data_IF_729986387025
#
_entry.id   IF_729986387025
#
_cell.length_a   1.000
_cell.length_b   1.000
_cell.length_c   1.000
_cell.angle_alpha   90.00
_cell.angle_beta   90.00
_cell.angle_gamma   90.00
#
_symmetry.space_group_name_H-M   'P 1'
#
loop_
_entity.id
_entity.type
_entity.pdbx_description
1 polymer ?
#
# COMPACT_ATOMS: atom_id res chain seq x y z
N UNK A 1 -11.84 -6.92 3.71
CA UNK A 1 -11.34 -5.68 4.32
C UNK A 1 -10.12 -5.47 3.11
N UNK A 2 -10.64 -4.01 3.01
CA UNK A 2 -9.53 -3.52 1.23
C UNK A 2 -7.73 -3.34 2.06
N UNK A 3 -7.61 -3.13 3.64
CA UNK A 3 -6.64 -3.50 3.83
C UNK A 3 -5.58 -4.98 3.69
N UNK A 4 -6.57 -5.94 3.91
CA UNK A 4 -5.94 -7.17 3.79
C UNK A 4 -5.17 -7.20 2.55
N UNK A 5 -6.28 -7.16 1.15
CA UNK A 5 -5.90 -7.49 -0.11
C UNK A 5 -4.76 -6.64 -0.15
N UNK A 6 -4.75 -5.07 0.34
CA UNK A 6 -3.52 -4.27 0.12
C UNK A 6 -2.21 -5.01 0.61
N UNK A 7 -2.42 -5.90 1.41
CA UNK A 7 -1.25 -6.36 2.59
C UNK A 7 -1.20 -7.53 1.72
N UNK A 8 -1.87 -8.09 1.50
CA UNK A 8 -1.50 -9.38 0.60
C UNK A 8 -1.03 -9.08 -0.75
N UNK A 9 -0.99 -8.29 -1.53
CA UNK A 9 -0.22 -7.74 -2.51
C UNK A 9 0.98 -7.24 -2.57
N UNK A 10 1.05 -6.52 -1.29
CA UNK A 10 2.98 -6.08 -0.43
C UNK A 10 3.86 -7.54 -0.29
N UNK A 11 2.70 -8.25 0.20
CA UNK A 11 3.29 -9.51 0.82
C UNK A 11 4.10 -10.40 -0.40
N UNK A 12 3.18 -10.63 -1.19
CA UNK A 12 3.78 -11.33 -2.92
C UNK A 12 4.57 -10.45 -3.64
N UNK A 13 4.26 -9.23 -3.65
CA UNK A 13 4.81 -8.14 -4.59
C UNK A 13 6.24 -7.56 -3.79
N UNK A 14 6.49 -7.54 -2.69
CA UNK A 14 6.91 -6.69 -1.55
C UNK A 14 6.72 -5.35 -1.75
N UNK A 15 7.92 -4.67 -1.84
CA UNK A 15 7.68 -3.08 -1.65
C UNK A 15 7.52 -2.29 -3.60
N UNK A 16 6.65 -2.37 -3.32
CA UNK A 16 5.91 -1.41 -4.42
C UNK A 16 5.16 0.16 -4.35
N UNK A 17 5.19 0.81 -5.42
CA UNK A 17 4.66 1.91 -6.01
C UNK A 17 3.82 1.97 -5.65
N UNK A 18 2.78 3.03 -4.83
CA UNK A 18 1.39 3.34 -4.92
C UNK A 18 0.95 3.31 -5.84
N UNK A 19 1.10 3.86 -7.22
CA UNK A 19 0.66 3.80 -8.37
C UNK A 19 0.25 2.43 -9.03
N UNK A 20 1.54 1.40 -8.65
CA UNK A 20 1.00 0.11 -8.88
C UNK A 20 0.85 -0.67 -8.32
N UNK A 21 0.68 -0.48 -6.86
CA UNK A 21 -0.81 -1.02 -5.87
C UNK A 21 -1.50 -0.26 -6.58
N UNK A 22 -2.14 0.71 -6.44
CA UNK A 22 -3.93 1.35 -7.46
C UNK A 22 -3.73 0.18 -8.40
N UNK A 23 -3.11 -0.21 -9.29
CA UNK A 23 -3.46 -0.76 -10.49
C UNK A 23 -3.60 -2.24 -10.14
N UNK A 24 -2.80 -2.87 -9.56
CA UNK A 24 -3.00 -4.31 -9.33
C UNK A 24 -4.07 -4.90 -8.18
N UNK A 25 -4.20 -4.00 -7.35
CA UNK A 25 -5.55 -3.59 -6.11
C UNK A 25 -6.63 -3.77 -6.59
N UNK A 26 -7.01 -2.81 -7.92
CA UNK A 26 -7.98 -2.34 -8.34
C UNK A 26 -8.77 -1.64 -7.38
N UNK A 27 -8.18 -0.90 -7.05
CA UNK A 27 -8.81 0.05 -5.76
C UNK A 27 -9.00 1.35 -6.29
N UNK A 28 -9.95 2.30 -6.01
CA UNK A 28 -10.09 3.72 -5.63
C UNK A 28 -9.18 4.23 -4.95
N UNK A 29 -8.66 5.70 -5.25
CA UNK A 29 -7.20 6.86 -4.37
C UNK A 29 -7.94 6.35 -3.13
N UNK A 30 -9.60 6.65 -2.63
CA UNK A 30 -9.78 6.99 -1.29
C UNK A 30 -9.45 5.52 -0.57
N UNK A 31 -10.34 4.01 -1.59
CA UNK A 31 -9.93 2.84 -0.85
C UNK A 31 -8.63 3.04 -0.45
N UNK A 32 -7.57 3.03 -1.39
CA UNK A 32 -6.16 2.46 -1.41
C UNK A 32 -5.25 3.23 -0.47
N UNK A 33 -5.56 4.50 -0.52
CA UNK A 33 -5.00 5.53 0.72
C UNK A 33 -6.04 4.79 2.05
N UNK A 34 -6.68 5.05 1.90
CA UNK A 34 -8.00 4.38 3.16
C UNK A 34 -6.98 3.11 3.90
N UNK A 35 -6.88 1.96 2.97
CA UNK A 35 -5.94 0.83 3.62
C UNK A 35 -4.76 0.89 3.71
N UNK A 36 -3.80 1.88 3.12
CA UNK A 36 -2.56 2.23 3.60
C UNK A 36 -3.10 2.67 4.95
N UNK A 37 -3.81 3.83 5.19
CA UNK A 37 -3.56 4.42 6.62
C UNK A 37 -4.17 3.54 7.58
N UNK A 38 -4.65 2.47 7.66
CA UNK A 38 -5.50 1.60 8.38
C UNK A 38 -4.25 0.22 8.85
N UNK A 39 -3.45 0.24 7.37
CA UNK A 39 -2.21 -0.75 7.91
C UNK A 39 -0.60 0.10 8.38
N UNK A 40 -0.90 1.28 8.48
CA UNK A 40 0.35 2.25 8.77
C UNK A 40 -0.44 2.07 10.64
N UNK A 41 -1.43 2.50 10.80
CA UNK A 41 -1.81 2.85 12.53
C UNK A 41 -1.66 1.58 12.84
N UNK A 42 -2.07 0.08 12.51
CA UNK A 42 -1.73 -1.12 12.97
C UNK A 42 0.36 -1.26 12.93
N UNK A 43 0.81 -0.07 12.29
CA UNK A 43 2.52 -0.80 12.08
C UNK A 43 3.04 -2.02 11.11
N UNK A 44 1.92 -2.02 9.90
CA UNK A 44 2.28 -2.96 9.07
C UNK A 44 3.32 -2.92 8.11
N UNK A 45 2.81 -1.59 7.45
CA UNK A 45 3.70 -1.03 6.36
C UNK A 45 4.33 0.22 6.51
N UNK A 46 5.69 -0.23 5.92
CA UNK A 46 6.24 1.95 5.74
C UNK A 46 5.92 2.36 4.26
N UNK A 47 5.60 3.66 4.85
CA UNK A 47 5.54 4.41 3.33
C UNK A 47 6.68 5.50 3.63
N UNK A 48 7.48 5.25 1.91
CA UNK A 48 9.28 6.13 1.80
C UNK A 48 8.56 6.56 0.67
N UNK A 49 8.74 8.36 1.24
CA UNK A 49 8.94 9.06 -0.02
C UNK A 49 10.31 8.85 -0.82
N UNK A 50 9.99 8.68 -2.15
CA UNK A 50 11.54 9.38 -3.05
C UNK A 50 11.06 9.73 -4.10
N UNK A 51 11.25 10.78 -4.11
CA UNK A 51 11.46 12.27 -4.61
C UNK A 51 9.52 12.39 -5.04
N UNK A 52 9.44 11.94 -6.23
CA UNK A 52 8.02 12.55 -6.65
C UNK A 52 6.84 11.32 -6.51
N UNK A 53 7.63 9.51 -6.03
CA UNK A 53 6.75 9.00 -5.87
C UNK A 53 7.08 7.91 -4.40
N UNK A 54 6.07 7.68 -4.08
CA UNK A 54 5.92 6.71 -2.95
C UNK A 54 5.45 5.44 -2.60
N UNK A 55 6.41 4.82 -2.00
CA UNK A 55 6.69 3.29 -1.91
C UNK A 55 6.20 2.94 -0.75
N UNK A 56 5.41 1.63 -0.89
CA UNK A 56 5.05 0.96 0.37
C UNK A 56 5.77 0.04 0.51
N UNK A 57 6.11 -0.70 1.44
CA UNK A 57 6.57 -2.23 1.93
C UNK A 57 6.27 -2.37 3.49
N UNK A 58 6.41 -3.86 3.57
CA UNK A 58 6.03 -4.45 4.90
C UNK A 58 6.97 -3.91 5.28
N UNK A 59 6.38 -3.94 7.08
CA UNK A 59 7.90 -3.89 8.25
C UNK A 59 7.28 -5.67 8.90
#
# INVERSE_FOLDING_TARGET
TNAGKVWTLLDEAGTQNVKDLKKSSKLTDKDLYAALGWLAREGKVALVEDGKELFVSLI
#
